data_IF_041034899935
#
_entry.id   IF_041034899935
#
_cell.length_a   1.000
_cell.length_b   1.000
_cell.length_c   1.000
_cell.angle_alpha   90.00
_cell.angle_beta   90.00
_cell.angle_gamma   90.00
#
_symmetry.space_group_name_H-M   'P 1'
#
loop_
_entity.id
_entity.type
_entity.pdbx_description
1 polymer ?
#
# COMPACT_ATOMS: atom_id res chain seq x y z
N UNK A 1 19.17 7.20 16.22
CA UNK A 1 18.61 7.68 15.32
C UNK A 1 18.19 6.19 14.71
N UNK A 2 16.93 6.15 13.71
CA UNK A 2 16.64 4.96 12.82
C UNK A 2 17.24 5.43 11.30
N UNK A 3 18.43 4.52 11.32
CA UNK A 3 19.06 4.66 10.08
C UNK A 3 18.85 5.21 8.75
N UNK A 4 17.44 4.61 8.42
CA UNK A 4 16.67 4.53 6.99
C UNK A 4 15.36 5.25 7.08
N UNK A 5 15.45 6.18 7.83
CA UNK A 5 14.52 7.42 8.17
C UNK A 5 14.92 8.73 8.24
N UNK A 6 14.65 9.25 7.12
CA UNK A 6 15.02 10.57 7.08
C UNK A 6 14.32 11.53 7.84
N UNK A 7 14.67 12.23 8.91
CA UNK A 7 14.42 12.83 10.53
C UNK A 7 14.71 14.70 10.22
N UNK A 8 13.42 14.93 10.41
CA UNK A 8 13.76 16.46 10.56
C UNK A 8 13.10 16.97 11.73
N UNK A 9 13.69 18.19 12.68
CA UNK A 9 13.63 18.46 13.85
C UNK A 9 12.67 19.90 13.67
N UNK A 10 11.27 19.55 14.06
CA UNK A 10 10.12 20.71 13.66
C UNK A 10 10.15 21.51 14.89
N UNK A 11 11.24 21.96 15.69
CA UNK A 11 11.20 22.87 17.01
C UNK A 11 10.61 24.58 16.41
N UNK A 12 11.41 24.56 15.26
CA UNK A 12 10.77 26.25 14.49
C UNK A 12 9.17 26.56 14.11
N UNK A 13 8.30 24.94 14.57
CA UNK A 13 7.07 25.46 14.34
C UNK A 13 5.94 25.48 15.35
N UNK A 14 6.54 26.66 16.24
CA UNK A 14 5.94 26.68 16.99
C UNK A 14 5.13 26.00 18.07
N UNK A 15 5.20 25.88 19.02
CA UNK A 15 5.06 24.65 20.46
C UNK A 15 4.99 25.54 21.55
N UNK A 16 3.42 24.67 22.47
CA UNK A 16 3.75 24.90 23.64
C UNK A 16 5.05 24.59 24.65
N UNK A 17 5.27 25.59 25.73
CA UNK A 17 6.08 25.61 26.14
C UNK A 17 5.92 23.93 27.40
N UNK A 18 6.67 23.33 27.10
CA UNK A 18 6.80 22.02 28.31
C UNK A 18 6.58 20.57 27.43
N UNK A 19 6.49 20.41 26.44
CA UNK A 19 6.01 19.39 25.31
C UNK A 19 7.31 18.85 24.72
N UNK A 20 7.62 17.90 24.21
CA UNK A 20 8.39 17.30 23.38
C UNK A 20 8.41 17.76 22.31
N UNK A 21 9.96 17.91 21.43
CA UNK A 21 9.92 18.44 20.02
C UNK A 21 9.27 17.30 19.23
N UNK A 22 8.68 17.87 17.72
CA UNK A 22 8.50 16.74 17.23
C UNK A 22 9.48 16.60 15.57
N UNK A 23 9.34 15.19 15.56
CA UNK A 23 10.09 14.89 14.40
C UNK A 23 9.24 14.24 13.27
N UNK A 24 9.67 14.65 12.31
CA UNK A 24 8.85 14.18 10.82
C UNK A 24 9.91 13.25 10.54
N UNK A 25 9.16 12.03 9.79
CA UNK A 25 10.06 10.50 9.70
C UNK A 25 9.29 10.26 8.15
N UNK A 26 9.96 9.89 7.13
CA UNK A 26 9.86 9.38 5.78
C UNK A 26 11.07 9.75 5.10
N UNK A 27 11.02 9.22 4.20
CA UNK A 27 12.22 9.27 2.93
C UNK A 27 12.69 10.77 2.20
N UNK A 28 11.25 11.49 2.27
CA UNK A 28 10.84 13.05 1.98
C UNK A 28 11.02 13.72 3.17
N UNK A 29 11.09 13.86 4.09
CA UNK A 29 10.32 14.66 5.45
C UNK A 29 10.93 15.80 4.64
N UNK A 30 12.03 16.45 4.81
CA UNK A 30 12.68 17.56 4.55
C UNK A 30 12.53 18.35 3.44
N UNK A 31 12.08 17.50 2.37
CA UNK A 31 11.85 18.21 0.67
C UNK A 31 10.17 18.54 1.09
N UNK A 32 9.42 17.57 1.67
CA UNK A 32 7.87 17.13 1.51
C UNK A 32 7.35 18.01 2.64
N UNK A 33 7.85 18.62 3.96
CA UNK A 33 7.94 19.43 4.42
C UNK A 33 8.12 21.29 3.69
N UNK A 34 8.93 20.74 3.36
CA UNK A 34 9.00 22.51 3.01
C UNK A 34 7.93 22.98 1.70
N UNK A 35 7.16 21.75 1.04
CA UNK A 35 6.35 21.83 0.08
C UNK A 35 5.22 22.24 0.96
N UNK A 36 5.10 21.43 1.86
CA UNK A 36 3.86 21.19 3.19
C UNK A 36 3.57 22.86 3.61
N UNK A 37 2.70 23.48 2.62
CA UNK A 37 2.53 24.89 3.75
C UNK A 37 1.23 24.28 5.20
N UNK A 38 1.79 24.30 5.71
CA UNK A 38 0.28 23.64 7.19
C UNK A 38 0.21 25.77 7.38
N UNK A 39 -1.20 25.27 6.51
CA UNK A 39 -1.69 26.70 6.00
C UNK A 39 -2.52 27.63 6.64
N UNK A 40 -2.63 26.96 8.12
CA UNK A 40 -3.35 28.25 8.98
C UNK A 40 -3.12 27.83 10.38
N UNK A 41 -1.86 26.83 10.62
CA UNK A 41 -1.43 26.45 11.98
C UNK A 41 -0.33 26.83 12.56
N UNK A 42 0.21 27.86 13.34
CA UNK A 42 1.43 27.99 13.79
C UNK A 42 2.10 26.88 14.46
N UNK A 43 1.73 25.10 14.49
CA UNK A 43 1.69 24.51 15.40
C UNK A 43 2.12 23.07 14.47
N UNK A 44 3.18 22.39 14.39
CA UNK A 44 3.23 20.69 14.01
C UNK A 44 2.51 19.84 14.81
N UNK A 45 1.52 19.17 14.11
CA UNK A 45 0.82 18.21 14.31
C UNK A 45 1.13 16.87 15.05
N UNK A 46 0.86 16.34 15.84
CA UNK A 46 1.11 14.86 15.42
C UNK A 46 0.33 13.68 14.75
N UNK A 47 1.08 13.15 13.61
CA UNK A 47 -0.27 12.70 12.64
C UNK A 47 0.88 12.03 11.48
N UNK A 48 -0.23 11.71 10.61
CA UNK A 48 0.04 10.97 9.25
C UNK A 48 -0.21 11.53 7.99
N UNK A 49 1.04 12.06 7.28
CA UNK A 49 0.67 13.02 5.87
C UNK A 49 0.84 11.72 4.90
N UNK A 50 -0.23 11.28 4.19
CA UNK A 50 -0.19 10.93 3.42
C UNK A 50 0.60 11.56 1.80
N UNK A 51 1.99 10.23 1.68
CA UNK A 51 2.68 11.23 0.14
C UNK A 51 2.03 10.70 -1.30
N UNK A 52 1.91 11.37 -1.90
CA UNK A 52 1.06 11.33 -3.27
C UNK A 52 0.23 10.34 -3.43
N UNK A 53 -0.49 9.58 -4.53
CA UNK A 53 -1.67 8.80 -4.95
C UNK A 53 -1.11 7.14 -4.06
N UNK A 54 -0.11 6.69 -4.06
CA UNK A 54 -0.08 5.62 -3.07
C UNK A 54 -0.37 5.42 -1.32
N UNK A 55 0.50 7.49 -1.48
CA UNK A 55 0.19 7.23 0.80
C UNK A 55 -1.59 7.50 0.46
N UNK A 56 -2.45 7.97 -0.74
CA UNK A 56 -3.68 8.46 -0.78
C UNK A 56 -4.42 7.14 -0.72
N UNK A 57 -4.29 5.97 -1.48
CA UNK A 57 -4.65 5.20 -1.41
C UNK A 57 -4.64 4.05 -0.15
N UNK A 58 -3.61 4.44 0.45
CA UNK A 58 -3.51 3.50 1.66
C UNK A 58 -4.00 4.24 2.69
N UNK A 59 -3.63 5.56 3.14
CA UNK A 59 -4.04 6.60 4.40
C UNK A 59 -5.27 6.75 4.35
N UNK A 60 -6.11 7.41 2.79
CA UNK A 60 -6.88 7.87 3.21
C UNK A 60 -8.28 7.19 2.60
N UNK A 61 -8.17 6.01 2.02
CA UNK A 61 -8.94 4.82 1.43
C UNK A 61 -9.49 3.94 2.84
N UNK A 62 -7.86 3.87 3.44
CA UNK A 62 -8.12 1.96 4.38
C UNK A 62 -8.79 3.12 5.85
N UNK A 63 -9.09 2.43 6.68
CA UNK A 63 -8.95 2.63 7.92
C UNK A 63 -7.20 2.83 8.89
N UNK A 64 -6.68 3.71 9.25
CA UNK A 64 -5.67 3.66 10.06
C UNK A 64 -5.18 2.65 10.22
N UNK A 65 -5.98 2.07 11.20
CA UNK A 65 -5.84 0.59 11.88
C UNK A 65 -5.40 -0.34 11.07
N UNK A 66 -6.25 -0.13 10.11
CA UNK A 66 -5.72 -1.18 8.46
C UNK A 66 -3.96 -0.91 7.94
N UNK A 67 -4.36 0.83 7.37
CA UNK A 67 -3.16 1.42 6.45
C UNK A 67 -1.62 0.74 7.13
N UNK A 68 -2.19 1.20 8.81
CA UNK A 68 -0.30 0.73 9.24
C UNK A 68 0.32 -0.23 9.18
N UNK A 69 -0.70 -1.72 8.87
CA UNK A 69 -0.36 -3.22 9.27
C UNK A 69 -0.45 -3.27 7.61
N UNK A 70 -0.34 -2.48 6.93
CA UNK A 70 -0.02 -2.99 5.48
C UNK A 70 1.49 -2.44 4.84
N UNK A 71 1.93 -1.01 5.85
CA UNK A 71 3.21 -0.53 5.71
C UNK A 71 3.30 0.52 6.37
N UNK A 72 4.89 0.58 7.01
CA UNK A 72 4.67 1.60 7.87
C UNK A 72 4.84 2.80 6.88
N UNK A 73 4.51 3.86 8.23
CA UNK A 73 4.09 5.03 7.32
C UNK A 73 5.18 5.81 6.60
N UNK A 74 6.26 5.98 7.10
CA UNK A 74 7.58 6.25 6.43
C UNK A 74 7.88 5.87 4.73
N UNK A 75 7.37 4.72 4.80
CA UNK A 75 7.45 3.91 3.22
C UNK A 75 6.70 5.20 2.26
N UNK A 76 5.44 5.51 2.74
CA UNK A 76 4.72 6.52 1.91
C UNK A 76 3.57 7.55 2.26
N UNK A 77 4.38 7.96 3.49
CA UNK A 77 3.61 8.57 4.40
C UNK A 77 4.57 9.66 4.86
N UNK A 78 4.74 11.09 5.54
CA UNK A 78 5.41 11.63 6.31
C UNK A 78 4.88 11.47 7.88
N UNK A 79 5.78 10.91 8.84
CA UNK A 79 4.68 10.59 10.25
C UNK A 79 5.36 11.62 11.20
N UNK A 80 4.78 12.38 11.44
CA UNK A 80 5.46 13.38 12.82
C UNK A 80 5.08 12.70 13.69
N UNK A 81 6.06 12.80 14.29
CA UNK A 81 5.66 11.98 16.04
C UNK A 81 6.54 12.65 16.77
N UNK A 82 6.38 12.82 18.14
CA UNK A 82 7.29 13.53 19.48
C UNK A 82 9.21 12.29 19.22
N UNK A 83 9.45 13.56 19.80
CA UNK A 83 11.04 13.13 20.27
C UNK A 83 11.38 11.68 21.17
N UNK A 84 10.16 12.11 21.91
CA UNK A 84 10.59 11.46 23.20
C UNK A 84 10.03 9.85 22.32
N UNK A 85 9.16 9.47 21.99
CA UNK A 85 8.52 8.36 21.06
C UNK A 85 10.06 7.68 20.04
N UNK A 86 10.34 8.63 19.73
CA UNK A 86 11.45 8.06 18.22
C UNK A 86 12.66 8.04 19.38
N UNK A 87 13.08 8.46 20.71
CA UNK A 87 14.19 8.22 21.52
C UNK A 87 14.06 7.02 22.40
N UNK A 88 12.70 6.20 22.69
CA UNK A 88 12.54 5.63 23.05
C UNK A 88 12.25 4.20 22.30
N UNK A 89 12.24 3.82 20.98
CA UNK A 89 12.00 3.39 19.98
C UNK A 89 13.09 3.19 18.91
N UNK A 90 14.21 2.75 19.55
CA UNK A 90 15.63 2.69 18.50
C UNK A 90 15.65 2.16 17.39
N UNK A 91 14.92 1.02 17.04
CA UNK A 91 14.82 0.41 15.94
C UNK A 91 13.75 0.82 14.71
N UNK A 92 13.57 0.54 14.05
CA UNK A 92 12.39 0.54 12.52
C UNK A 92 11.39 -0.34 13.13
N UNK A 93 11.60 -1.06 13.89
CA UNK A 93 10.64 -2.29 13.78
C UNK A 93 9.44 -1.43 15.11
N UNK A 94 10.58 -1.38 15.88
CA UNK A 94 10.24 -0.85 17.52
C UNK A 94 9.14 0.23 17.14
N UNK A 95 9.79 0.90 15.98
CA UNK A 95 9.28 2.57 16.24
C UNK A 95 7.82 2.66 15.37
N UNK A 96 7.38 1.32 14.27
CA UNK A 96 6.23 1.21 13.52
C UNK A 96 5.18 0.39 14.56
N UNK A 97 6.08 -0.20 15.20
CA UNK A 97 5.00 -0.93 17.03
C UNK A 97 4.33 0.19 17.67
N UNK A 98 5.00 0.98 18.01
CA UNK A 98 4.85 2.21 18.39
C UNK A 98 3.60 3.05 17.70
N UNK A 99 4.04 3.40 16.51
CA UNK A 99 3.60 4.45 15.84
C UNK A 99 1.91 3.60 15.68
N UNK A 100 1.83 1.98 15.33
CA UNK A 100 0.66 1.21 15.18
C UNK A 100 -0.38 1.64 16.39
N UNK A 101 0.32 1.29 17.67
CA UNK A 101 -0.50 1.48 18.93
C UNK A 101 -0.98 3.05 19.27
N UNK A 102 -0.35 3.90 18.62
CA UNK A 102 -1.14 5.26 18.96
C UNK A 102 -1.97 5.36 17.74
N UNK A 103 -1.60 4.96 16.40
CA UNK A 103 -3.18 5.07 15.49
C UNK A 103 -4.12 4.24 15.88
N UNK A 104 -4.32 3.23 16.56
CA UNK A 104 -5.51 2.28 17.15
C UNK A 104 -6.18 3.38 18.20
N UNK A 105 -4.93 3.89 19.01
CA UNK A 105 -5.22 4.33 20.12
C UNK A 105 -5.99 6.14 19.76
N UNK A 106 -6.14 6.60 18.33
CA UNK A 106 -6.59 7.99 18.19
C UNK A 106 -5.23 8.72 18.12
N UNK A 107 -4.28 8.68 18.55
CA UNK A 107 -3.60 9.76 19.27
C UNK A 107 -2.21 9.80 18.13
N UNK A 108 -2.94 9.34 16.75
CA UNK A 108 -1.73 9.50 15.50
C UNK A 108 -2.82 9.67 14.16
N UNK A 109 -3.68 10.93 13.99
CA UNK A 109 -4.21 10.51 12.91
C UNK A 109 -3.93 10.92 11.61
N UNK A 110 -5.05 10.47 10.97
CA UNK A 110 -4.19 10.91 9.32
C UNK A 110 -4.60 12.35 9.28
N UNK A 111 -3.76 13.36 8.57
CA UNK A 111 -4.06 14.70 8.16
C UNK A 111 -4.01 14.46 6.22
N UNK A 112 -4.20 15.86 6.20
CA UNK A 112 -4.18 16.10 4.46
C UNK A 112 -3.05 15.31 3.70
N UNK A 113 -3.46 14.95 2.66
CA UNK A 113 -2.05 14.70 1.85
C UNK A 113 -1.08 15.67 1.33
N UNK A 114 -0.06 15.64 1.47
CA UNK A 114 1.03 16.33 1.09
C UNK A 114 1.19 15.85 -0.92
N UNK A 115 1.49 17.21 -1.63
CA UNK A 115 1.74 16.91 -2.78
C UNK A 115 3.06 16.36 -3.03
N UNK A 116 3.40 14.63 -4.05
CA UNK A 116 4.64 14.49 -3.99
C UNK A 116 4.57 13.88 -5.58
N UNK A 117 5.89 14.31 -6.28
CA UNK A 117 6.25 14.00 -7.43
C UNK A 117 6.29 12.32 -7.36
N UNK A 118 5.60 11.48 -7.92
CA UNK A 118 5.93 9.96 -7.83
C UNK A 118 7.07 9.54 -8.44
N UNK A 119 7.78 9.25 -7.16
CA UNK A 119 9.37 9.06 -7.10
C UNK A 119 9.31 7.36 -6.27
N UNK A 120 10.27 7.15 -5.83
CA UNK A 120 11.15 5.22 -5.75
C UNK A 120 10.44 5.18 -4.10
N UNK A 121 9.50 4.76 -4.36
CA UNK A 121 8.88 3.86 -2.67
C UNK A 121 9.28 3.05 -2.52
N UNK A 122 9.83 2.64 -1.85
CA UNK A 122 9.81 0.90 -1.41
C UNK A 122 8.77 0.11 -1.59
N UNK A 123 8.61 -0.50 -2.56
CA UNK A 123 7.69 -1.59 -3.21
C UNK A 123 7.91 -2.78 -2.66
N UNK A 124 6.88 -3.81 -2.57
CA UNK A 124 6.74 -5.39 -3.02
C UNK A 124 7.89 -5.55 -4.00
N UNK A 125 8.79 -6.22 -3.85
CA UNK A 125 9.30 -7.06 -5.32
C UNK A 125 8.28 -7.75 -6.22
N UNK A 126 8.79 -7.96 -7.28
CA UNK A 126 7.45 -8.99 -8.01
C UNK A 126 7.74 -10.22 -7.68
N UNK A 127 9.59 -10.90 -7.39
CA UNK A 127 9.57 -12.04 -6.30
C UNK A 127 9.62 -11.96 -5.19
N UNK A 128 8.96 -12.78 -3.94
CA UNK A 128 9.24 -12.45 -2.44
C UNK A 128 10.71 -12.31 -2.09
N UNK A 129 11.17 -11.52 -1.14
CA UNK A 129 12.19 -11.35 -0.71
C UNK A 129 11.76 -12.48 0.98
N UNK A 130 13.02 -13.27 0.83
CA UNK A 130 12.67 -13.79 2.29
C UNK A 130 13.40 -12.82 3.37
N UNK A 131 12.56 -12.36 3.78
CA UNK A 131 12.41 -11.69 5.54
C UNK A 131 11.23 -11.87 6.05
N UNK A 132 11.85 -11.73 7.27
CA UNK A 132 11.15 -12.09 8.23
C UNK A 132 10.00 -11.14 8.73
N UNK A 133 8.80 -11.12 8.72
CA UNK A 133 7.85 -9.98 9.63
C UNK A 133 8.06 -9.65 10.90
N UNK A 134 8.15 -8.94 11.59
CA UNK A 134 8.27 -8.56 13.27
C UNK A 134 6.99 -9.39 13.58
N UNK A 135 7.32 -10.25 14.88
CA UNK A 135 6.60 -11.21 15.55
C UNK A 135 5.42 -10.24 15.88
N UNK A 136 5.37 -9.20 16.75
CA UNK A 136 4.14 -8.13 16.79
C UNK A 136 3.24 -7.80 15.60
N UNK A 137 3.92 -7.86 14.51
CA UNK A 137 3.27 -7.03 12.83
C UNK A 137 2.16 -8.71 12.91
N UNK A 138 3.08 -9.87 12.85
CA UNK A 138 2.41 -11.36 12.23
C UNK A 138 1.19 -11.13 12.93
N UNK A 139 1.00 -11.34 15.18
CA UNK A 139 -0.01 -11.53 15.94
C UNK A 139 -0.75 -10.26 15.37
N UNK A 140 -0.63 -9.40 14.61
CA UNK A 140 -1.65 -8.24 14.02
C UNK A 140 -2.50 -8.30 13.24
N UNK A 141 -1.80 -8.75 12.34
CA UNK A 141 -2.64 -9.63 10.85
C UNK A 141 -3.54 -10.47 11.45
N UNK A 142 -2.73 -11.44 12.06
CA UNK A 142 -3.86 -12.61 12.25
C UNK A 142 -5.35 -12.37 13.30
N UNK A 143 -5.16 -11.58 13.83
CA UNK A 143 -5.98 -11.09 14.85
C UNK A 143 -6.73 -10.36 14.14
N UNK A 144 -6.30 -9.28 12.72
CA UNK A 144 -7.11 -7.99 12.55
C UNK A 144 -8.33 -8.59 12.16
N UNK A 145 -9.44 -7.34 12.72
CA UNK A 145 -10.70 -7.26 12.26
C UNK A 145 -11.46 -6.02 11.97
N UNK A 146 -12.02 -5.61 10.69
CA UNK A 146 -12.41 -4.26 10.79
C UNK A 146 -13.51 -3.92 11.49
N UNK A 147 -13.83 -4.97 12.59
CA UNK A 147 -15.31 -4.68 13.14
C UNK A 147 -16.52 -5.14 13.09
N UNK A 148 -17.33 -4.91 12.80
CA UNK A 148 -18.16 -5.60 11.82
C UNK A 148 -18.37 -6.55 10.91
N UNK A 149 -17.96 -7.63 11.10
CA UNK A 149 -17.58 -8.12 9.79
C UNK A 149 -18.97 -9.20 9.05
N UNK A 150 -19.34 -8.91 7.72
CA UNK A 150 -20.48 -9.35 7.34
C UNK A 150 -20.12 -10.51 6.34
N UNK A 151 -18.88 -10.70 5.79
CA UNK A 151 -18.48 -12.08 5.56
C UNK A 151 -16.90 -12.41 5.90
N UNK A 152 -16.92 -13.89 6.69
CA UNK A 152 -16.00 -13.89 6.94
C UNK A 152 -14.90 -14.56 5.61
N UNK A 153 -15.41 -15.08 4.70
CA UNK A 153 -14.51 -15.55 3.58
C UNK A 153 -14.12 -14.28 3.01
N UNK A 154 -14.75 -13.25 2.65
CA UNK A 154 -13.79 -11.88 2.37
C UNK A 154 -13.15 -11.74 3.71
N UNK A 155 -13.14 -11.67 4.97
CA UNK A 155 -12.02 -11.20 5.83
C UNK A 155 -10.86 -11.95 5.56
N UNK A 156 -11.02 -13.86 5.38
CA UNK A 156 -9.99 -15.06 4.99
C UNK A 156 -9.29 -14.04 3.83
N UNK A 157 -9.78 -13.62 2.72
CA UNK A 157 -9.23 -12.63 1.85
C UNK A 157 -8.33 -11.32 2.27
N UNK A 158 -8.90 -10.90 2.97
CA UNK A 158 -8.11 -9.56 3.34
C UNK A 158 -6.89 -9.88 4.46
N UNK A 159 -7.09 -11.39 5.10
CA UNK A 159 -5.82 -11.53 5.48
C UNK A 159 -4.73 -12.43 4.77
N UNK A 160 -5.38 -12.56 3.55
CA UNK A 160 -4.47 -13.05 2.24
C UNK A 160 -3.39 -12.21 2.12
N UNK A 161 -4.25 -11.28 1.53
CA UNK A 161 -3.63 -9.67 0.81
C UNK A 161 -2.36 -9.26 1.89
N UNK A 162 -2.78 -9.04 3.31
CA UNK A 162 -2.11 -8.70 4.22
C UNK A 162 -0.89 -9.42 4.59
N UNK A 163 -1.01 -10.78 4.38
CA UNK A 163 0.66 -11.92 4.29
C UNK A 163 0.99 -11.59 3.23
N UNK A 164 0.60 -11.42 1.60
CA UNK A 164 0.98 -11.20 1.02
C UNK A 164 1.63 -10.14 0.94
N UNK A 165 1.42 -9.03 1.42
CA UNK A 165 2.38 -7.23 0.95
C UNK A 165 3.57 -7.69 1.88
N UNK A 166 3.58 -8.89 2.39
CA UNK A 166 4.42 -9.04 3.76
C UNK A 166 5.63 -9.97 3.47
N UNK A 167 5.55 -10.57 1.91
CA UNK A 167 5.85 -11.54 1.28
C UNK A 167 6.02 -13.27 1.62
N UNK A 168 4.57 -13.71 3.00
CA UNK A 168 4.18 -14.14 3.55
C UNK A 168 3.43 -15.28 2.58
N UNK A 169 3.98 -15.96 1.67
CA UNK A 169 3.42 -16.24 0.25
C UNK A 169 3.14 -17.79 0.68
N UNK A 170 3.19 -18.83 1.42
CA UNK A 170 3.12 -19.68 1.92
C UNK A 170 1.36 -20.25 2.74
N UNK A 171 1.32 -19.12 3.52
CA UNK A 171 0.42 -18.68 4.12
C UNK A 171 -0.80 -18.14 3.63
N UNK A 172 -0.84 -16.90 2.55
CA UNK A 172 -1.62 -16.68 1.82
C UNK A 172 -2.20 -17.23 1.15
N UNK A 173 -1.25 -18.19 0.44
CA UNK A 173 -1.54 -19.30 -0.97
C UNK A 173 -2.64 -20.02 0.03
N UNK A 174 -1.98 -20.64 1.38
CA UNK A 174 -3.22 -21.52 2.23
C UNK A 174 -4.72 -20.70 2.42
N UNK A 175 -4.39 -18.90 3.05
CA UNK A 175 -5.92 -18.76 3.31
C UNK A 175 -6.67 -19.08 1.79
N UNK A 176 -5.89 -18.26 0.78
CA UNK A 176 -6.78 -18.21 -0.90
C UNK A 176 -7.26 -19.38 -1.32
N UNK A 177 -6.54 -20.35 -0.82
CA UNK A 177 -7.02 -21.87 -1.41
C UNK A 177 -7.62 -22.63 -0.02
N UNK A 178 -8.28 -21.98 0.96
CA UNK A 178 -9.15 -22.59 1.50
C UNK A 178 -10.63 -21.88 0.97
N UNK A 179 -10.71 -20.86 0.01
CA UNK A 179 -11.34 -19.83 0.03
C UNK A 179 -11.88 -19.72 -1.56
N UNK A 180 -11.38 -20.41 -2.36
CA UNK A 180 -11.41 -20.80 -3.71
C UNK A 180 -12.60 -20.90 -4.44
N UNK A 181 -13.33 -19.70 -5.06
CA UNK A 181 -14.37 -19.70 -5.81
C UNK A 181 -15.85 -19.14 -4.64
N UNK A 182 -15.34 -18.78 -3.54
CA UNK A 182 -16.06 -18.06 -2.59
C UNK A 182 -16.23 -16.84 -2.42
N UNK A 183 -17.00 -16.13 -2.08
CA UNK A 183 -16.45 -14.59 -1.28
C UNK A 183 -17.20 -13.89 -2.68
N UNK A 184 -17.56 -12.54 -2.21
CA UNK A 184 -17.39 -11.51 -3.07
C UNK A 184 -16.24 -11.50 -4.23
N UNK A 185 -16.81 -11.23 -5.38
CA UNK A 185 -15.76 -10.69 -6.20
C UNK A 185 -14.78 -12.06 -6.54
N UNK A 186 -14.32 -12.91 -6.20
CA UNK A 186 -13.50 -13.98 -6.69
C UNK A 186 -12.07 -13.25 -5.87
N UNK A 187 -12.40 -12.14 -4.57
CA UNK A 187 -10.90 -11.72 -4.09
C UNK A 187 -9.71 -12.95 -3.77
N UNK A 188 -10.47 -13.67 -3.03
CA UNK A 188 -9.67 -14.92 -2.57
C UNK A 188 -8.57 -15.56 -4.06
N UNK A 189 -9.99 -15.96 -5.19
CA UNK A 189 -9.12 -16.33 -6.49
C UNK A 189 -7.53 -15.02 -6.64
N UNK A 190 -8.43 -13.84 -6.72
CA UNK A 190 -7.28 -13.01 -7.08
C UNK A 190 -6.16 -12.83 -6.08
N UNK A 191 -6.18 -12.98 -4.99
CA UNK A 191 -4.86 -13.07 -4.18
C UNK A 191 -4.11 -14.08 -4.74
N UNK A 192 -5.21 -15.35 -4.79
CA UNK A 192 -4.19 -16.47 -5.24
C UNK A 192 -3.60 -16.66 -6.68
N UNK A 193 -3.91 -15.54 -7.33
CA UNK A 193 -3.42 -15.49 -8.97
C UNK A 193 -2.46 -14.59 -8.77
N UNK A 194 -2.43 -13.70 -7.90
CA UNK A 194 -1.35 -12.41 -7.47
C UNK A 194 -0.16 -13.62 -6.77
N UNK A 195 -0.78 -14.63 -6.19
CA UNK A 195 0.35 -15.39 -5.51
C UNK A 195 1.73 -16.03 -6.67
N UNK A 196 0.54 -16.97 -7.19
CA UNK A 196 0.94 -17.67 -8.47
C UNK A 196 2.07 -16.68 -9.24
N UNK A 197 1.73 -15.68 -9.44
CA UNK A 197 2.68 -14.45 -10.20
C UNK A 197 3.79 -14.34 -9.28
N UNK A 198 4.14 -14.18 -7.92
CA UNK A 198 4.92 -13.63 -7.39
C UNK A 198 5.87 -14.84 -7.32
N UNK A 199 5.58 -16.28 -7.56
CA UNK A 199 6.41 -17.25 -7.06
C UNK A 199 7.30 -17.57 -8.22
N UNK A 200 7.06 -17.05 -9.56
CA UNK A 200 7.18 -17.13 -10.97
C UNK A 200 5.94 -17.94 -11.39
N UNK A 201 5.27 -19.03 -11.14
CA UNK A 201 4.38 -19.46 -11.68
C UNK A 201 3.39 -18.95 -12.56
N UNK A 202 3.30 -18.00 -13.60
CA UNK A 202 2.82 -17.33 -14.75
C UNK A 202 1.60 -18.08 -15.36
N UNK A 203 1.58 -19.55 -15.55
CA UNK A 203 0.46 -20.50 -16.36
C UNK A 203 -0.38 -20.53 -15.02
N UNK A 204 -0.03 -20.70 -14.17
CA UNK A 204 -1.10 -20.87 -12.85
C UNK A 204 -1.91 -19.53 -12.58
N UNK A 205 -1.31 -18.68 -12.31
CA UNK A 205 -1.83 -17.21 -12.25
C UNK A 205 -2.76 -16.75 -13.49
N UNK A 206 -1.89 -17.32 -14.80
CA UNK A 206 -3.11 -16.63 -15.44
C UNK A 206 -4.78 -17.68 -15.53
N UNK A 207 -4.13 -18.90 -14.95
CA UNK A 207 -5.32 -19.71 -14.68
C UNK A 207 -6.20 -19.40 -13.49
N UNK A 208 -5.93 -18.73 -12.41
CA UNK A 208 -6.42 -17.65 -11.61
C UNK A 208 -7.30 -16.82 -11.70
N UNK A 209 -6.63 -15.81 -12.75
CA UNK A 209 -6.97 -15.09 -13.07
C UNK A 209 -8.45 -15.44 -14.06
N UNK A 210 -8.32 -16.22 -14.90
CA UNK A 210 -9.42 -16.60 -15.38
C UNK A 210 -10.89 -17.01 -14.74
N UNK A 211 -10.13 -17.87 -13.38
CA UNK A 211 -11.75 -17.75 -12.48
C UNK A 211 -12.03 -16.84 -12.28
N UNK A 212 -11.26 -15.73 -11.79
CA UNK A 212 -11.58 -13.78 -11.34
C UNK A 212 -12.39 -13.68 -12.54
N UNK A 213 -12.14 -13.55 -13.77
CA UNK A 213 -12.88 -12.88 -14.33
C UNK A 213 -13.33 -11.11 -14.33
N UNK A 214 -14.11 -11.04 -14.91
CA UNK A 214 -14.25 -9.19 -14.66
C UNK A 214 -14.08 -8.76 -13.23
N UNK A 215 -13.15 -7.87 -12.48
CA UNK A 215 -13.45 -7.44 -11.52
C UNK A 215 -13.35 -5.88 -11.18
N UNK A 216 -14.01 -5.59 -9.85
CA UNK A 216 -14.33 -3.76 -9.95
C UNK A 216 -13.32 -3.55 -9.74
N UNK A 217 -12.37 -4.25 -9.49
CA UNK A 217 -10.98 -2.54 -9.21
C UNK A 217 -10.07 -2.32 -10.82
N UNK A 218 -10.42 -3.29 -11.68
CA UNK A 218 -9.88 -3.42 -13.12
C UNK A 218 -9.99 -1.99 -13.72
N UNK A 219 -11.18 -1.24 -13.70
CA UNK A 219 -11.09 0.34 -14.49
C UNK A 219 -10.08 1.05 -13.63
N UNK A 220 -10.22 1.27 -12.28
CA UNK A 220 -9.55 1.86 -11.16
C UNK A 220 -8.08 1.56 -11.11
N UNK A 221 -7.50 0.52 -11.80
CA UNK A 221 -6.19 -0.11 -11.71
C UNK A 221 -5.66 0.42 -13.43
N UNK A 222 -6.90 0.15 -14.34
CA UNK A 222 -6.23 1.11 -15.56
C UNK A 222 -6.23 2.10 -15.51
N UNK A 223 -6.91 3.05 -14.82
CA UNK A 223 -6.67 4.43 -14.65
C UNK A 223 -5.17 5.06 -14.02
N UNK A 224 -5.02 4.54 -13.13
CA UNK A 224 -3.85 4.50 -12.13
C UNK A 224 -2.54 4.10 -13.10
N UNK A 225 -2.98 2.64 -13.44
CA UNK A 225 -1.82 2.14 -14.40
C UNK A 225 -1.02 2.82 -15.58
N UNK A 226 -2.25 3.78 -16.05
CA UNK A 226 -1.95 5.08 -17.24
C UNK A 226 -0.93 5.80 -16.68
N UNK A 227 -1.39 6.67 -15.12
CA UNK A 227 -0.71 7.51 -14.57
C UNK A 227 1.13 6.99 -14.10
N UNK A 228 0.97 5.81 -13.80
CA UNK A 228 1.96 4.64 -13.51
C UNK A 228 2.86 5.12 -15.00
N UNK A 229 2.08 4.40 -15.98
CA UNK A 229 3.23 4.78 -17.59
C UNK A 229 3.87 6.05 -17.67
N UNK A 230 3.10 6.95 -17.33
CA UNK A 230 3.48 8.30 -17.39
C UNK A 230 4.83 8.82 -17.17
N UNK A 231 5.00 8.50 -15.95
CA UNK A 231 6.09 8.53 -14.82
C UNK A 231 7.44 8.30 -15.82
N UNK A 232 7.40 7.05 -16.54
CA UNK A 232 8.28 6.60 -17.50
C UNK A 232 8.65 6.92 -18.89
N UNK A 233 9.93 6.80 -19.54
CA UNK A 233 10.04 7.48 -20.57
C UNK A 233 9.17 6.16 -21.98
N UNK A 234 8.29 6.39 -22.93
CA UNK A 234 7.82 6.13 -24.18
C UNK A 234 8.88 5.05 -24.50
N UNK A 235 9.94 5.29 -24.92
CA UNK A 235 10.90 4.42 -25.47
C UNK A 235 10.87 3.28 -24.81
N UNK A 236 10.98 3.39 -23.23
CA UNK A 236 11.40 2.25 -22.65
C UNK A 236 10.38 1.06 -22.06
N UNK A 237 8.93 1.93 -21.97
CA UNK A 237 7.41 1.18 -21.70
C UNK A 237 7.16 0.70 -22.75
N UNK A 238 7.40 1.16 -23.87
CA UNK A 238 6.90 0.53 -25.17
C UNK A 238 5.55 -0.02 -25.83
N UNK A 239 5.11 -1.22 -26.00
CA UNK A 239 3.63 -1.29 -26.17
C UNK A 239 2.68 -1.78 -25.16
N UNK A 240 3.45 -2.07 -23.91
CA UNK A 240 2.83 -2.42 -22.67
C UNK A 240 1.63 -1.29 -22.39
N UNK A 241 1.51 -0.18 -22.48
CA UNK A 241 0.18 0.37 -22.31
C UNK A 241 -1.15 0.25 -22.90
N UNK A 242 -0.88 -0.42 -23.92
CA UNK A 242 -1.78 -0.59 -24.67
C UNK A 242 -1.98 -2.26 -24.99
N UNK A 243 -1.68 -2.99 -24.19
CA UNK A 243 -1.72 -4.23 -23.63
C UNK A 243 -2.17 -4.16 -22.59
N UNK A 244 -1.56 -3.56 -21.73
CA UNK A 244 -2.51 -3.90 -20.12
C UNK A 244 -3.63 -2.98 -19.96
N UNK A 245 -4.05 -1.35 -20.72
CA UNK A 245 -5.17 -0.73 -20.91
C UNK A 245 -6.04 -1.08 -21.84
N UNK A 246 -7.22 -1.97 -21.89
CA UNK A 246 -8.18 -2.22 -22.69
C UNK A 246 -9.33 -1.43 -22.19
N UNK A 247 -10.17 -1.87 -23.77
CA UNK A 247 -11.89 -1.27 -23.33
C UNK A 247 -12.72 -1.42 -22.40
N UNK A 248 -12.04 -2.31 -21.71
CA UNK A 248 -13.13 -2.89 -20.32
C UNK A 248 -12.42 -2.83 -19.16
N UNK A 249 -11.32 -1.83 -19.19
CA UNK A 249 -10.51 -1.42 -17.74
C UNK A 249 -9.20 -2.26 -17.91
N UNK A 250 -9.04 -3.50 -17.44
CA UNK A 250 -7.96 -3.93 -17.32
C UNK A 250 -7.35 -5.09 -17.71
N UNK A 251 -6.41 -5.73 -18.55
CA UNK A 251 -6.08 -7.15 -19.08
C UNK A 251 -4.95 -7.39 -18.08
N UNK A 252 -5.37 -8.72 -17.15
CA UNK A 252 -4.73 -9.08 -16.15
C UNK A 252 -3.72 -10.46 -16.67
N UNK A 253 -4.11 -10.80 -17.70
CA UNK A 253 -3.07 -11.81 -18.63
C UNK A 253 -2.18 -10.81 -19.30
N UNK A 254 -2.12 -9.96 -19.68
CA UNK A 254 -1.16 -8.57 -20.20
C UNK A 254 0.09 -8.59 -18.87
N UNK A 255 -0.84 -8.32 -17.90
CA UNK A 255 0.01 -8.13 -16.87
C UNK A 255 1.11 -9.21 -15.91
N UNK A 256 0.47 -9.89 -16.26
CA UNK A 256 1.53 -11.10 -15.62
C UNK A 256 2.53 -11.63 -17.09
N UNK A 257 2.18 -11.02 -18.45
CA UNK A 257 3.12 -11.27 -19.38
C UNK A 257 4.03 -9.98 -18.80
N UNK A 258 4.14 -9.16 -18.28
CA UNK A 258 4.57 -7.83 -18.13
C UNK A 258 6.01 -8.60 -17.05
N UNK A 259 5.13 -9.03 -15.82
CA UNK A 259 5.88 -9.57 -14.72
C UNK A 259 6.93 -10.26 -15.00
N UNK A 260 7.12 -11.54 -15.89
CA UNK A 260 7.58 -12.49 -16.67
C UNK A 260 8.54 -12.01 -17.16
N UNK A 261 8.62 -10.91 -18.41
CA UNK A 261 9.38 -9.92 -18.99
C UNK A 261 9.74 -9.17 -18.17
N UNK A 262 9.80 -8.45 -17.13
CA UNK A 262 10.94 -7.81 -16.34
C UNK A 262 11.13 -8.74 -15.12
N UNK A 263 11.11 -10.11 -14.62
CA UNK A 263 11.80 -10.88 -13.95
C UNK A 263 13.53 -11.25 -14.69
N UNK A 264 13.24 -11.29 -16.14
CA UNK A 264 14.44 -11.48 -17.02
C UNK A 264 15.13 -10.58 -17.40
N UNK A 265 14.67 -9.27 -16.49
CA UNK A 265 15.46 -8.32 -17.02
C UNK A 265 15.60 -7.35 -16.06
N UNK A 266 16.50 -8.09 -14.68
CA UNK A 266 16.59 -7.22 -13.64
C UNK A 266 17.28 -6.29 -13.30
N UNK A 267 16.57 -5.35 -12.37
CA UNK A 267 16.71 -3.79 -12.74
C UNK A 267 16.55 -3.08 -13.61
N UNK A 268 15.45 -3.36 -14.56
CA UNK A 268 14.72 -2.82 -15.56
C UNK A 268 13.98 -1.71 -15.52
N UNK A 269 13.76 -0.80 -16.23
CA UNK A 269 12.54 0.22 -16.37
C UNK A 269 11.35 -0.72 -16.16
N UNK A 270 10.93 -1.71 -17.11
CA UNK A 270 10.40 -2.32 -16.98
C UNK A 270 10.24 -3.39 -15.38
N UNK A 271 11.21 -3.87 -15.06
CA UNK A 271 11.15 -3.65 -13.55
C UNK A 271 9.97 -3.08 -12.89
N UNK A 272 10.69 -1.78 -12.41
CA UNK A 272 9.68 -0.79 -11.52
C UNK A 272 8.52 -0.01 -12.10
N UNK A 273 8.34 -0.07 -13.36
CA UNK A 273 6.86 -0.09 -13.60
C UNK A 273 5.85 -1.16 -13.35
N UNK A 274 6.28 -2.62 -13.23
CA UNK A 274 5.67 -3.62 -12.89
C UNK A 274 6.08 -3.84 -11.52
N UNK A 275 6.94 -3.45 -10.36
CA UNK A 275 6.65 -3.22 -9.33
C UNK A 275 5.53 -2.36 -8.89
N UNK A 276 5.46 -1.05 -9.33
CA UNK A 276 4.63 0.10 -8.88
C UNK A 276 2.99 -0.63 -9.32
N UNK A 277 2.74 -1.47 -10.82
CA UNK A 277 1.58 -1.34 -11.15
C UNK A 277 1.13 -2.69 -9.91
N UNK A 278 2.07 -3.69 -9.67
CA UNK A 278 1.56 -4.75 -8.36
C UNK A 278 1.24 -4.10 -6.99
N UNK A 279 2.25 -2.73 -6.46
CA UNK A 279 1.63 -2.34 -5.55
C UNK A 279 0.65 -1.65 -5.47
N UNK A 280 0.15 -0.87 -6.38
CA UNK A 280 -1.16 -0.11 -7.01
C UNK A 280 -2.60 -1.31 -7.06
N UNK A 281 -2.13 -2.48 -7.43
CA UNK A 281 -3.12 -3.49 -7.43
C UNK A 281 -3.47 -4.03 -6.07
N UNK A 282 -2.56 -4.46 -5.84
CA UNK A 282 -2.64 -5.16 -3.83
C UNK A 282 -3.43 -4.61 -3.15
N UNK A 283 -2.86 -2.84 -3.43
CA UNK A 283 -3.52 -1.79 -2.28
C UNK A 283 -5.18 -1.30 -2.57
N UNK A 284 -5.51 -1.65 -3.81
CA UNK A 284 -7.00 -1.63 -4.44
C UNK A 284 -7.50 -2.81 -3.97
N UNK A 285 -6.62 -4.16 -3.88
CA UNK A 285 -7.57 -5.42 -3.80
C UNK A 285 -7.63 -5.45 -2.09
N UNK A 286 -6.65 -4.69 -1.24
CA UNK A 286 -6.75 -4.50 -0.41
C UNK A 286 -7.99 -3.75 0.60
N UNK A 287 -8.47 -2.58 -0.11
CA UNK A 287 -9.44 -1.86 0.01
C UNK A 287 -10.80 -2.84 -0.34
N UNK A 288 -10.82 -3.51 -1.35
CA UNK A 288 -11.58 -3.92 -2.35
C UNK A 288 -12.38 -5.54 -1.51
N UNK A 289 -11.25 -5.79 -0.41
CA UNK A 289 -10.96 -7.01 0.46
C UNK A 289 -11.85 -6.59 1.85
N UNK A 290 -10.89 -5.34 2.35
CA UNK A 290 -11.87 -4.83 3.39
C UNK A 290 -13.36 -4.22 3.59
N UNK A 291 -13.50 -3.31 2.19
CA UNK A 291 -15.08 -3.11 1.64
C UNK A 291 -16.10 -4.34 1.96
N UNK A 292 -15.40 -5.61 1.33
CA UNK A 292 -16.15 -6.99 1.20
C UNK A 292 -16.31 -7.89 2.32
N UNK A 293 -15.20 -7.68 3.09
CA UNK A 293 -15.56 -7.99 4.51
C UNK A 293 -16.85 -7.07 5.42
N UNK A 294 -16.60 -6.37 5.27
CA UNK A 294 -18.10 -5.62 5.75
C UNK A 294 -19.06 -5.30 5.23
N UNK A 295 -19.24 -5.97 3.90
CA UNK A 295 -20.11 -5.91 3.17
C UNK A 295 -21.00 -4.45 2.93
N UNK A 296 -19.71 -3.28 2.71
CA UNK A 296 -19.97 -2.32 1.93
C UNK A 296 -19.75 -2.22 0.52
N UNK A 297 -21.40 -1.90 0.08
CA UNK A 297 -21.34 -1.44 -1.52
C UNK A 297 -20.69 -0.12 -2.00
N UNK A 298 -19.74 1.10 -0.84
CA UNK A 298 -19.85 1.86 -1.59
C UNK A 298 -18.87 1.40 -3.35
N UNK A 299 -19.04 2.28 -3.88
CA UNK A 299 -18.72 2.37 -5.33
C UNK A 299 -17.33 3.01 -5.24
N UNK A 300 -16.33 2.26 -5.50
CA UNK A 300 -15.10 2.89 -5.60
C UNK A 300 -14.80 3.73 -6.34
N UNK A 301 -16.00 4.63 -6.84
CA UNK A 301 -15.86 6.26 -7.79
C UNK A 301 -15.52 7.38 -6.79
N UNK A 302 -14.50 7.44 -5.45
CA UNK A 302 -14.14 8.60 -4.87
C UNK A 302 -12.94 9.05 -6.00
N UNK A 303 -12.11 8.55 -7.29
CA UNK A 303 -11.71 9.48 -7.57
C UNK A 303 -12.60 10.70 -9.13
N UNK A 304 -12.18 11.97 -7.75
CA UNK A 304 -12.66 12.91 -8.40
C UNK A 304 -11.36 13.71 -8.49
N UNK A 305 -10.18 13.73 -9.96
CA UNK A 305 -9.25 14.00 -10.04
C UNK A 305 -9.41 15.26 -10.68
N UNK A 306 -10.62 15.82 -9.96
CA UNK A 306 -10.88 17.56 -10.57
C UNK A 306 -9.26 18.09 -11.05
N UNK A 307 -8.91 18.25 -12.02
CA UNK A 307 -7.73 19.67 -12.43
C UNK A 307 -7.34 20.21 -11.32
N UNK A 308 -6.41 20.01 -10.81
CA UNK A 308 -5.39 21.18 -10.06
C UNK A 308 -3.77 21.50 -10.89
#
# INVERSE_FOLDING_TARGET
MVEFVAVENLSSWGRNPGEAPLIALGRESAWALSQTRFADEEHAVEGIHPLGIVGELLWNRLPPELAVLVAPPWRNAIAVVRQDVLSAHPTTEDLWQAVAERVNSGKCPVLPAVEARWQEQDRPSLTPTLFTIPTWLAHRIASYSPGDVASRVDLSALHAGLLQVHDRLDESHSLSQSIEGKGRHRNGDYWHAIMHRREPDYGNSKYWFRRVGQHPVFLELAQLATLACENFDEAFVGEWPSRLITRTGWDPFAFVDLCQQAERTDGSILGELARQIQWIEMLLLIDRTYQDARGDSRSTSRFEWERR
#
